data_IF_534684280792
#
_entry.id   IF_534684280792
#
_cell.length_a   1.000
_cell.length_b   1.000
_cell.length_c   1.000
_cell.angle_alpha   90.00
_cell.angle_beta   90.00
_cell.angle_gamma   90.00
#
_symmetry.space_group_name_H-M   'P 1'
#
loop_
_entity.id
_entity.type
_entity.pdbx_description
1 polymer ?
#
# COMPACT_ATOMS: atom_id res chain seq x y z
N UNK A 1 32.15 12.14 31.51
CA UNK A 1 32.63 12.78 30.06
C UNK A 1 31.54 12.86 29.27
N UNK A 2 30.39 13.43 29.25
CA UNK A 2 29.25 13.67 28.28
C UNK A 2 29.51 14.99 27.73
N UNK A 3 29.11 15.92 28.75
CA UNK A 3 29.14 17.34 28.49
C UNK A 3 30.42 18.14 27.78
N UNK A 4 31.04 17.97 27.35
CA UNK A 4 32.25 18.14 26.00
C UNK A 4 31.99 17.55 24.99
N UNK A 5 31.30 16.71 25.12
CA UNK A 5 31.23 15.76 23.35
C UNK A 5 30.30 16.77 22.62
N UNK A 6 29.01 16.85 22.91
CA UNK A 6 28.10 17.64 21.98
C UNK A 6 28.89 19.02 21.74
N UNK A 7 29.66 19.73 22.41
CA UNK A 7 29.82 20.89 22.42
C UNK A 7 31.35 20.94 21.49
N UNK A 8 31.66 20.07 21.02
CA UNK A 8 32.95 19.49 20.34
C UNK A 8 32.77 19.15 19.13
N UNK A 9 31.23 18.83 18.51
CA UNK A 9 30.98 18.10 17.60
C UNK A 9 30.81 19.44 16.38
N UNK A 10 30.93 19.30 15.26
CA UNK A 10 30.88 20.49 14.31
C UNK A 10 29.42 19.97 13.94
N UNK A 11 28.85 21.15 12.94
CA UNK A 11 27.51 20.81 12.27
C UNK A 11 27.41 19.60 11.24
N UNK A 12 28.40 19.05 10.91
CA UNK A 12 27.80 17.45 10.27
C UNK A 12 28.04 16.91 10.98
N UNK A 13 28.87 16.73 12.24
CA UNK A 13 28.75 15.64 13.35
C UNK A 13 27.07 15.51 13.60
N UNK A 14 26.89 16.95 14.31
CA UNK A 14 25.15 16.70 15.01
C UNK A 14 24.21 16.33 13.70
N UNK A 15 24.25 16.75 12.31
CA UNK A 15 23.43 16.07 11.51
C UNK A 15 23.25 14.79 11.38
N UNK A 16 24.49 14.40 11.58
CA UNK A 16 24.89 13.08 11.60
C UNK A 16 24.09 11.98 12.47
N UNK A 17 24.47 12.97 13.90
CA UNK A 17 23.53 11.99 15.05
C UNK A 17 22.38 12.17 14.86
N UNK A 18 21.60 13.61 14.90
CA UNK A 18 19.92 13.98 14.91
C UNK A 18 19.53 12.45 13.87
N UNK A 19 20.29 12.83 12.25
CA UNK A 19 19.97 11.33 11.65
C UNK A 19 19.58 9.95 11.90
N UNK A 20 20.75 9.06 12.85
CA UNK A 20 20.71 8.14 13.52
C UNK A 20 20.04 7.91 14.67
N UNK A 21 19.99 8.65 15.38
CA UNK A 21 18.41 8.87 16.19
C UNK A 21 17.25 8.69 15.58
N UNK A 22 16.68 9.39 14.80
CA UNK A 22 15.63 9.34 13.40
C UNK A 22 15.37 7.91 12.93
N UNK A 23 16.26 6.75 13.14
CA UNK A 23 16.69 5.60 12.40
C UNK A 23 16.75 4.36 13.74
N UNK A 24 17.09 4.74 14.63
CA UNK A 24 16.99 4.02 16.01
C UNK A 24 17.24 4.65 17.33
N UNK A 25 16.31 5.03 18.03
CA UNK A 25 15.73 5.89 19.26
C UNK A 25 16.32 4.73 20.31
N UNK A 26 17.92 5.10 20.57
CA UNK A 26 18.63 4.24 21.93
C UNK A 26 18.38 5.30 23.12
N UNK A 27 17.89 4.54 24.73
CA UNK A 27 18.05 5.58 25.48
C UNK A 27 19.05 6.63 25.77
N UNK A 28 20.54 5.80 25.35
CA UNK A 28 21.68 6.65 25.14
C UNK A 28 21.68 8.02 24.73
N UNK A 29 20.42 8.23 23.70
CA UNK A 29 21.01 9.25 22.81
C UNK A 29 19.85 11.18 23.08
N UNK A 30 19.06 10.50 24.69
CA UNK A 30 18.54 11.15 25.00
C UNK A 30 18.58 12.51 26.00
N UNK A 31 19.83 11.68 26.27
CA UNK A 31 20.79 12.54 27.24
C UNK A 31 21.55 14.04 26.07
N UNK A 32 22.20 13.41 25.40
CA UNK A 32 23.15 14.23 24.21
C UNK A 32 22.06 15.42 23.07
N UNK A 33 20.75 14.80 22.85
CA UNK A 33 19.75 15.81 22.37
C UNK A 33 19.64 16.79 23.62
N UNK A 34 19.14 16.46 25.12
CA UNK A 34 19.16 17.47 25.87
C UNK A 34 20.85 18.72 26.09
N UNK A 35 21.57 17.84 25.73
CA UNK A 35 23.01 18.83 25.63
C UNK A 35 23.16 19.83 24.62
N UNK A 36 22.60 19.76 23.34
CA UNK A 36 22.73 20.00 22.56
C UNK A 36 21.53 20.95 22.34
N UNK A 37 20.49 21.02 23.47
CA UNK A 37 19.53 22.37 22.90
C UNK A 37 20.04 23.44 24.08
N UNK A 38 21.26 23.05 24.25
CA UNK A 38 22.33 24.27 25.24
C UNK A 38 23.12 25.06 24.37
N UNK A 39 22.94 24.89 23.00
CA UNK A 39 24.41 24.93 22.16
C UNK A 39 23.29 26.33 21.43
N UNK A 40 24.51 27.37 22.10
CA UNK A 40 24.14 29.04 20.82
C UNK A 40 24.30 28.93 19.66
N UNK A 41 25.16 27.70 18.92
CA UNK A 41 25.59 28.21 17.70
C UNK A 41 23.93 28.14 17.05
N UNK A 42 24.07 28.84 15.95
CA UNK A 42 22.87 29.63 14.71
C UNK A 42 22.56 27.93 14.05
N UNK A 43 23.50 27.54 13.78
CA UNK A 43 23.54 26.00 12.74
C UNK A 43 23.01 25.33 13.38
N UNK A 44 23.61 24.65 14.86
CA UNK A 44 22.92 23.66 15.22
C UNK A 44 21.15 24.02 16.05
N UNK A 45 21.07 25.27 16.61
CA UNK A 45 19.55 25.79 16.47
C UNK A 45 18.54 25.25 15.23
N UNK A 46 18.85 25.35 14.40
CA UNK A 46 17.93 25.22 13.10
C UNK A 46 18.15 23.90 12.71
N UNK A 47 19.46 23.29 13.14
CA UNK A 47 19.00 21.86 12.76
C UNK A 47 18.58 21.02 13.44
N UNK A 48 17.97 21.35 15.17
CA UNK A 48 17.59 20.60 16.09
C UNK A 48 15.87 21.17 16.01
N UNK A 49 15.77 22.42 15.38
CA UNK A 49 14.29 23.16 14.72
C UNK A 49 13.86 22.23 13.56
N UNK A 50 14.21 21.75 12.56
CA UNK A 50 14.51 20.79 11.79
C UNK A 50 14.04 19.23 11.87
N UNK A 51 14.95 18.74 12.81
CA UNK A 51 15.03 17.63 13.91
C UNK A 51 13.40 17.81 14.46
N UNK A 52 12.87 18.75 15.02
CA UNK A 52 11.53 18.46 16.19
C UNK A 52 10.64 18.39 15.02
N UNK A 53 10.58 19.37 13.97
CA UNK A 53 9.79 19.34 13.05
C UNK A 53 8.97 18.04 12.75
N UNK A 54 10.69 17.14 12.12
CA UNK A 54 10.38 15.69 11.50
C UNK A 54 9.80 14.97 12.51
N UNK A 55 10.48 14.95 14.15
CA UNK A 55 9.92 13.76 14.84
C UNK A 55 8.60 14.39 15.14
N UNK A 56 7.83 15.45 14.94
CA UNK A 56 6.36 15.65 15.20
C UNK A 56 5.59 15.05 14.03
N UNK A 57 6.42 15.25 12.89
CA UNK A 57 5.81 14.24 11.52
C UNK A 57 5.81 12.98 11.65
N UNK A 58 6.64 12.12 12.23
CA UNK A 58 6.39 11.27 12.54
C UNK A 58 6.08 10.31 13.65
N UNK A 59 5.70 10.85 14.40
CA UNK A 59 4.56 11.12 15.52
C UNK A 59 3.02 11.15 15.22
N UNK A 60 2.90 12.01 14.32
CA UNK A 60 1.49 12.21 13.87
C UNK A 60 0.89 11.02 13.16
N UNK A 61 2.11 10.90 11.92
CA UNK A 61 2.06 9.33 11.26
C UNK A 61 1.81 8.28 11.97
N UNK A 62 2.11 7.86 13.05
CA UNK A 62 2.48 7.03 14.22
C UNK A 62 0.99 6.43 14.90
N UNK A 63 0.69 8.30 14.79
CA UNK A 63 -0.97 8.07 15.78
C UNK A 63 -2.19 7.87 14.72
N UNK A 64 -1.46 8.54 13.35
CA UNK A 64 -2.39 8.02 12.41
C UNK A 64 -2.90 6.57 12.25
N UNK A 65 -2.00 6.09 11.89
CA UNK A 65 -1.44 4.49 11.77
C UNK A 65 -1.69 3.43 12.86
N UNK A 66 -1.68 4.05 13.66
CA UNK A 66 -2.23 3.32 15.35
C UNK A 66 -3.56 3.31 15.04
N UNK A 67 -4.36 4.07 14.99
CA UNK A 67 -5.63 4.34 14.55
C UNK A 67 -6.43 3.40 13.38
N UNK A 68 -5.37 3.42 12.44
CA UNK A 68 -5.86 2.65 11.45
C UNK A 68 -5.38 0.92 11.91
N UNK A 69 -4.52 0.89 12.97
CA UNK A 69 -4.21 -0.74 13.41
C UNK A 69 -5.19 -1.21 14.46
N UNK A 70 -6.38 -0.65 14.70
CA UNK A 70 -7.41 -0.47 16.21
C UNK A 70 -8.11 -1.72 15.96
N UNK A 71 -8.74 -2.38 14.57
CA UNK A 71 -9.76 -3.74 14.06
C UNK A 71 -8.56 -4.78 14.23
N UNK A 72 -7.10 -4.29 13.78
CA UNK A 72 -6.45 -5.63 14.14
C UNK A 72 -5.74 -5.72 15.79
N UNK A 73 -5.96 -4.70 16.65
CA UNK A 73 -5.45 -4.77 17.70
C UNK A 73 -6.40 -5.10 18.41
N UNK A 74 -7.70 -5.08 18.18
CA UNK A 74 -8.96 -5.78 18.72
C UNK A 74 -9.24 -6.82 18.36
N UNK A 75 -8.59 -7.48 17.15
CA UNK A 75 -8.76 -9.43 17.32
C UNK A 75 -7.67 -9.75 17.71
N UNK A 76 -6.42 -9.32 18.17
CA UNK A 76 -5.15 -9.64 18.75
C UNK A 76 -5.80 -9.68 19.67
N UNK A 77 -6.03 -8.99 20.58
CA UNK A 77 -6.48 -8.66 21.83
C UNK A 77 -7.39 -9.84 22.70
N UNK A 78 -8.55 -10.53 21.50
CA UNK A 78 -9.11 -11.29 21.57
C UNK A 78 -8.84 -12.70 21.28
N UNK A 79 -7.71 -13.08 21.19
CA UNK A 79 -6.99 -14.54 21.05
C UNK A 79 -7.09 -14.58 19.36
N UNK A 80 -7.25 -13.90 18.33
CA UNK A 80 -7.39 -14.12 17.48
C UNK A 80 -5.84 -13.88 16.65
N UNK A 81 -4.95 -14.60 16.45
CA UNK A 81 -3.60 -14.77 15.95
C UNK A 81 -3.29 -14.25 14.29
N UNK A 82 -4.16 -14.64 14.00
CA UNK A 82 -3.44 -14.49 12.11
C UNK A 82 -5.03 -13.30 11.91
N UNK A 83 -4.82 -12.15 11.14
CA UNK A 83 -5.60 -11.27 10.95
C UNK A 83 -5.52 -11.00 9.11
N UNK A 84 -6.00 -10.87 8.31
CA UNK A 84 -5.47 -10.64 6.74
C UNK A 84 -6.50 -9.94 6.75
N UNK A 85 -6.08 -8.38 6.41
CA UNK A 85 -6.50 -7.40 5.27
C UNK A 85 -6.83 -7.56 3.97
N UNK A 86 -7.94 -7.25 3.36
CA UNK A 86 -8.03 -7.98 1.98
C UNK A 86 -8.42 -6.33 1.15
N UNK A 87 -7.89 -6.47 -0.29
CA UNK A 87 -8.60 -5.56 -1.03
C UNK A 87 -7.81 -5.23 -2.41
N UNK A 88 -8.92 -4.89 -3.29
CA UNK A 88 -8.79 -4.99 -4.69
C UNK A 88 -8.53 -3.92 -5.48
N UNK A 89 -8.00 -3.82 -7.06
CA UNK A 89 -7.79 -2.81 -7.29
C UNK A 89 -7.87 -3.21 -9.13
N UNK A 90 -8.23 -2.54 -10.14
CA UNK A 90 -8.41 -2.40 -11.96
C UNK A 90 -10.25 -2.82 -11.74
N UNK A 91 -10.87 -2.84 -10.84
CA UNK A 91 -12.47 -2.82 -11.13
C UNK A 91 -12.78 -1.48 -12.49
N UNK A 92 -12.57 -0.91 -12.73
CA UNK A 92 -13.22 0.28 -13.41
C UNK A 92 -12.17 0.43 -14.79
N UNK A 93 -11.04 0.02 -15.09
CA UNK A 93 -10.68 -0.04 -16.24
C UNK A 93 -10.59 -1.04 -17.29
N UNK A 94 -10.60 -0.76 -18.29
CA UNK A 94 -11.47 -1.39 -19.95
C UNK A 94 -10.92 -2.20 -20.23
N UNK A 95 -9.49 -2.12 -19.85
CA UNK A 95 -8.03 -3.44 -20.03
C UNK A 95 -7.76 -3.86 -18.59
N UNK A 96 -7.02 -5.18 -18.81
CA UNK A 96 -6.50 -5.97 -17.67
C UNK A 96 -7.31 -6.56 -17.32
N UNK A 97 -6.07 -7.18 -16.17
CA UNK A 97 -6.71 -8.32 -14.81
C UNK A 97 -7.74 -7.29 -13.82
N UNK A 98 -8.42 -7.38 -13.01
CA UNK A 98 -9.03 -6.99 -11.80
C UNK A 98 -7.32 -7.97 -10.75
N UNK A 99 -6.88 -7.13 -9.79
CA UNK A 99 -5.74 -8.16 -9.03
C UNK A 99 -6.33 -7.87 -7.24
N UNK A 100 -6.48 -8.64 -6.72
CA UNK A 100 -6.53 -8.69 -5.11
C UNK A 100 -4.89 -9.17 -4.70
N UNK A 101 -5.19 -8.15 -3.32
CA UNK A 101 -4.05 -9.12 -2.05
C UNK A 101 -4.86 -9.02 -0.93
N UNK A 102 -4.10 -10.24 -0.20
CA UNK A 102 -4.36 -10.46 1.19
C UNK A 102 -2.99 -10.38 2.11
N UNK A 103 -3.04 -9.71 3.41
CA UNK A 103 -1.60 -9.15 3.69
C UNK A 103 -2.28 -9.73 5.58
N UNK A 104 -1.44 -10.43 5.99
CA UNK A 104 -1.48 -10.91 7.27
C UNK A 104 -0.15 -10.17 7.94
N UNK A 105 -0.34 -8.76 8.96
CA UNK A 105 0.95 -8.36 9.29
C UNK A 105 1.22 -8.98 10.31
N UNK A 106 2.52 -8.34 11.27
CA UNK A 106 2.68 -9.01 12.40
C UNK A 106 2.41 -7.69 13.55
N UNK A 107 2.59 -8.12 14.41
CA UNK A 107 1.78 -7.54 16.03
C UNK A 107 2.60 -6.26 15.93
N UNK A 108 4.14 -5.98 15.87
CA UNK A 108 5.31 -5.09 15.69
C UNK A 108 5.46 -4.46 14.48
N UNK A 109 4.53 -4.78 13.69
CA UNK A 109 4.69 -3.75 12.37
C UNK A 109 4.09 -2.26 12.42
N UNK A 110 5.45 -1.35 12.09
CA UNK A 110 5.99 -0.18 11.94
C UNK A 110 5.81 0.67 10.92
N UNK A 111 5.78 0.22 9.81
CA UNK A 111 5.62 0.88 8.74
C UNK A 111 4.04 1.83 8.46
N UNK A 112 4.55 3.11 9.28
CA UNK A 112 3.65 4.32 9.60
C UNK A 112 3.00 4.76 8.19
N UNK A 113 3.61 4.63 7.15
CA UNK A 113 3.22 5.16 5.93
C UNK A 113 2.65 4.13 5.26
N UNK A 114 1.93 3.52 5.54
CA UNK A 114 1.05 2.66 4.94
C UNK A 114 -0.29 3.25 5.20
N UNK A 115 -0.80 3.30 4.22
CA UNK A 115 -2.09 3.83 4.04
C UNK A 115 -2.99 3.50 2.45
N UNK A 116 -4.36 3.90 2.14
CA UNK A 116 -4.70 3.95 1.11
C UNK A 116 -4.07 4.39 -0.38
N UNK A 117 -3.87 3.26 -0.86
CA UNK A 117 -2.66 3.16 -2.06
C UNK A 117 -3.35 4.31 -3.00
N UNK A 118 -4.26 5.26 -3.03
CA UNK A 118 -4.80 6.16 -3.80
C UNK A 118 -4.84 7.50 -3.56
N UNK A 119 -4.47 7.35 -1.68
CA UNK A 119 -3.64 8.63 -1.47
C UNK A 119 -1.92 8.68 -1.27
N UNK A 120 -1.14 7.56 -1.99
CA UNK A 120 0.07 7.47 -2.06
C UNK A 120 0.41 8.04 -3.35
N UNK A 121 1.37 8.17 -3.82
CA UNK A 121 2.22 8.63 -5.10
C UNK A 121 2.55 6.98 -5.74
N UNK A 122 2.87 6.91 -6.95
CA UNK A 122 3.25 6.05 -7.65
C UNK A 122 4.80 5.31 -6.49
N UNK A 123 5.57 6.75 -6.57
CA UNK A 123 7.14 6.70 -6.20
C UNK A 123 6.97 5.58 -4.70
N UNK A 124 6.12 6.45 -3.88
CA UNK A 124 5.93 5.72 -2.84
C UNK A 124 5.30 4.14 -2.40
N UNK A 125 4.50 4.13 -3.33
CA UNK A 125 4.25 2.73 -3.50
C UNK A 125 5.23 1.80 -3.76
N UNK A 126 5.61 2.15 -4.43
CA UNK A 126 7.03 0.54 -5.03
C UNK A 126 8.08 0.85 -3.73
N UNK A 127 8.23 1.84 -3.32
CA UNK A 127 9.13 2.43 -1.68
C UNK A 127 8.36 1.13 -0.99
N UNK A 128 7.62 0.80 -0.96
CA UNK A 128 6.07 0.56 0.21
C UNK A 128 6.64 -1.25 0.31
N UNK A 129 5.82 -1.15 -0.84
CA UNK A 129 5.43 -2.66 -1.34
C UNK A 129 6.64 -3.78 -1.23
N UNK A 130 8.25 -3.47 -1.17
CA UNK A 130 9.11 -4.09 -0.77
C UNK A 130 9.19 -4.32 0.92
N UNK A 131 9.05 -3.54 1.44
CA UNK A 131 9.04 -3.51 3.03
C UNK A 131 7.71 -4.34 3.50
N UNK A 132 6.82 -4.04 2.75
CA UNK A 132 5.66 -4.55 3.04
C UNK A 132 5.72 -6.36 3.62
N UNK A 133 6.41 -6.43 1.81
CA UNK A 133 6.72 -8.14 1.48
C UNK A 133 8.04 -8.47 2.43
N UNK A 134 8.91 -7.89 3.05
CA UNK A 134 9.86 -8.10 4.07
C UNK A 134 9.14 -8.30 5.55
N UNK A 135 8.41 -7.61 5.78
CA UNK A 135 7.54 -7.47 6.94
C UNK A 135 6.41 -8.27 7.53
N UNK A 136 5.80 -8.29 6.42
CA UNK A 136 4.40 -9.47 6.66
C UNK A 136 4.23 -10.50 7.00
N UNK A 137 3.95 -10.99 7.79
CA UNK A 137 3.88 -12.68 7.86
C UNK A 137 3.20 -13.35 7.09
N UNK A 138 2.28 -13.09 6.10
CA UNK A 138 2.05 -14.21 4.89
C UNK A 138 1.53 -12.95 4.27
N UNK A 139 1.59 -13.26 2.39
CA UNK A 139 1.09 -12.03 1.46
C UNK A 139 0.14 -13.42 0.26
N UNK A 140 -0.58 -13.06 0.07
CA UNK A 140 -1.69 -13.60 -1.40
C UNK A 140 -2.10 -12.95 -2.28
N UNK A 141 -1.75 -13.07 -3.67
CA UNK A 141 -2.23 -12.41 -5.22
C UNK A 141 -2.88 -12.78 -5.57
N UNK A 142 -4.41 -12.88 -5.61
CA UNK A 142 -4.87 -13.46 -6.76
C UNK A 142 -5.60 -12.31 -8.11
N UNK A 143 -5.75 -12.73 -9.08
CA UNK A 143 -6.14 -12.13 -10.06
C UNK A 143 -7.24 -12.87 -10.87
N UNK A 144 -8.72 -12.03 -11.76
CA UNK A 144 -9.11 -12.68 -12.51
C UNK A 144 -9.18 -11.56 -13.94
N UNK A 145 -8.44 -12.56 -14.98
CA UNK A 145 -8.44 -11.80 -15.84
C UNK A 145 -9.63 -11.18 -17.02
N UNK A 146 -9.40 -10.74 -18.43
CA UNK A 146 -10.56 -9.92 -18.44
C UNK A 146 -11.27 -11.03 -19.39
N UNK A 147 -10.98 -12.09 -19.48
CA UNK A 147 -11.77 -13.19 -19.96
C UNK A 147 -12.49 -13.85 -18.90
N UNK A 148 -12.42 -14.22 -17.98
CA UNK A 148 -12.76 -14.29 -16.40
C UNK A 148 -13.52 -13.03 -15.86
N UNK A 149 -13.42 -12.12 -16.06
CA UNK A 149 -14.49 -10.68 -16.18
C UNK A 149 -15.67 -10.27 -16.76
N UNK A 150 -15.34 -10.75 -18.14
CA UNK A 150 -16.03 -11.00 -19.37
C UNK A 150 -17.62 -12.44 -19.15
N UNK A 151 -17.16 -13.51 -18.77
CA UNK A 151 -17.67 -14.63 -18.09
C UNK A 151 -18.62 -14.07 -16.90
N UNK A 152 -18.22 -13.40 -15.78
CA UNK A 152 -18.96 -13.56 -14.62
C UNK A 152 -18.81 -12.71 -13.99
N UNK A 153 -18.88 -11.37 -14.74
CA UNK A 153 -19.21 -10.09 -14.35
C UNK A 153 -18.25 -9.53 -13.73
N UNK A 154 -18.11 -7.82 -13.30
CA UNK A 154 -16.66 -7.73 -12.51
C UNK A 154 -17.02 -7.15 -11.23
N UNK A 155 -17.94 -7.50 -10.32
CA UNK A 155 -17.92 -7.75 -8.97
C UNK A 155 -17.87 -9.27 -8.72
N UNK A 156 -18.01 -10.05 -9.62
CA UNK A 156 -18.09 -11.66 -9.07
C UNK A 156 -16.42 -12.23 -9.46
N UNK A 157 -15.89 -11.47 -10.66
CA UNK A 157 -14.44 -11.50 -10.56
C UNK A 157 -13.32 -11.11 -9.29
N UNK A 158 -14.18 -9.90 -9.01
CA UNK A 158 -13.39 -9.10 -8.14
C UNK A 158 -13.41 -10.19 -6.66
N UNK A 159 -14.40 -11.02 -6.19
CA UNK A 159 -14.41 -11.69 -5.25
C UNK A 159 -13.57 -12.88 -5.21
N UNK A 160 -13.79 -13.37 -6.57
CA UNK A 160 -13.23 -14.33 -7.28
C UNK A 160 -11.42 -14.20 -6.66
N UNK A 161 -10.76 -12.29 -7.63
CA UNK A 161 -9.50 -12.38 -7.34
C UNK A 161 -9.38 -12.65 -5.79
N UNK A 162 -9.99 -12.03 -4.83
CA UNK A 162 -9.68 -12.15 -3.36
C UNK A 162 -9.89 -13.14 -2.91
N UNK A 163 -10.91 -14.11 -3.20
CA UNK A 163 -11.29 -15.69 -2.98
C UNK A 163 -9.26 -15.94 -2.60
N UNK A 164 -9.22 -15.95 -4.36
CA UNK A 164 -7.17 -16.45 -4.45
C UNK A 164 -6.80 -16.11 -3.80
N UNK A 165 -6.38 -14.78 -3.49
CA UNK A 165 -5.71 -13.72 -2.35
C UNK A 165 -5.14 -14.62 -1.17
N UNK A 166 -6.92 -14.77 -0.96
CA UNK A 166 -6.56 -15.17 0.60
C UNK A 166 -6.52 -17.01 0.73
N UNK A 167 -6.51 -17.76 -0.17
CA UNK A 167 -6.35 -19.36 -0.27
C UNK A 167 -5.07 -19.79 -0.90
N UNK A 168 -3.85 -18.51 -0.94
CA UNK A 168 -2.26 -18.39 -0.92
C UNK A 168 -2.11 -18.18 0.56
N UNK A 169 -2.70 -17.60 1.66
CA UNK A 169 -2.17 -17.15 2.81
C UNK A 169 -1.40 -18.87 3.40
N UNK A 170 -0.33 -18.35 4.29
CA UNK A 170 0.07 -19.22 4.75
C UNK A 170 1.28 -18.60 5.88
N UNK A 171 0.28 -18.68 7.09
CA UNK A 171 -0.89 -19.38 7.82
C UNK A 171 -1.99 -19.09 7.29
N UNK A 172 -2.81 -19.98 7.32
CA UNK A 172 -4.55 -19.42 6.82
C UNK A 172 -4.56 -18.24 7.91
N UNK A 173 -5.59 -17.29 7.72
CA UNK A 173 -6.30 -16.30 8.82
C UNK A 173 -7.64 -16.57 9.38
N UNK A 174 -6.94 -16.49 10.77
CA UNK A 174 -8.76 -17.06 11.39
C UNK A 174 -9.82 -15.23 11.79
N UNK A 175 -9.14 -14.69 11.11
CA UNK A 175 -10.29 -13.22 11.08
C UNK A 175 -10.13 -12.76 9.59
N UNK A 176 -11.14 -12.06 8.61
CA UNK A 176 -10.73 -11.36 7.36
C UNK A 176 -11.56 -9.81 8.11
N UNK A 177 -10.34 -8.64 7.29
CA UNK A 177 -11.12 -7.42 7.01
C UNK A 177 -11.01 -6.84 5.43
N UNK A 178 -11.89 -6.82 5.20
CA UNK A 178 -12.55 -6.63 3.28
C UNK A 178 -12.73 -5.36 3.46
N UNK A 179 -12.07 -4.80 2.77
CA UNK A 179 -12.76 -3.47 1.73
C UNK A 179 -14.27 -3.78 0.94
N UNK A 180 -15.33 -3.55 1.28
CA UNK A 180 -16.80 -2.96 0.44
C UNK A 180 -17.31 -4.52 0.18
N UNK A 181 -16.36 -5.85 0.28
CA UNK A 181 -17.06 -6.65 -0.46
C UNK A 181 -17.20 -8.27 0.66
N UNK A 182 -17.99 -9.43 0.83
CA UNK A 182 -17.34 -10.32 1.49
C UNK A 182 -17.37 -11.91 0.13
N UNK A 183 -16.40 -12.63 1.04
CA UNK A 183 -15.73 -13.71 -0.09
C UNK A 183 -16.41 -15.23 0.47
N UNK A 184 -16.71 -15.88 -0.37
CA UNK A 184 -17.14 -17.68 -0.14
C UNK A 184 -15.83 -17.94 0.90
N UNK A 185 -16.28 -17.92 1.72
CA UNK A 185 -15.06 -19.03 2.86
C UNK A 185 -15.78 -19.18 4.18
N UNK A 186 -14.94 -19.99 5.00
CA UNK A 186 -15.52 -20.19 6.13
C UNK A 186 -14.78 -19.20 7.75
N UNK A 187 -13.59 -18.88 7.19
CA UNK A 187 -13.13 -17.91 8.00
C UNK A 187 -13.87 -16.24 8.65
N UNK A 188 -14.11 -15.76 9.74
CA UNK A 188 -14.67 -15.17 10.27
C UNK A 188 -14.28 -14.14 9.37
N UNK A 189 -15.30 -13.28 8.94
CA UNK A 189 -15.26 -11.46 7.88
C UNK A 189 -15.82 -10.51 8.70
N UNK A 190 -15.19 -9.75 8.18
CA UNK A 190 -15.95 -8.20 8.67
C UNK A 190 -15.75 -7.48 7.65
N UNK A 191 -16.63 -6.93 7.13
CA UNK A 191 -17.09 -5.83 5.98
C UNK A 191 -16.59 -4.90 6.15
N UNK A 192 -15.76 -3.88 5.52
CA UNK A 192 -15.67 -2.41 6.14
C UNK A 192 -16.20 -1.62 5.18
N UNK A 193 -16.92 -0.24 5.23
CA UNK A 193 -17.02 0.39 4.17
C UNK A 193 -15.32 1.73 4.40
N UNK A 194 -15.07 1.73 3.03
CA UNK A 194 -13.03 2.51 3.07
C UNK A 194 -12.68 1.69 4.08
N UNK A 195 -12.48 0.95 3.59
CA UNK A 195 -11.40 -0.15 4.44
C UNK A 195 -9.84 -0.17 4.77
N UNK A 196 -9.59 0.32 3.44
CA UNK A 196 -8.47 1.14 3.13
C UNK A 196 -7.76 2.18 3.91
N UNK A 197 -8.81 3.47 4.27
CA UNK A 197 -8.20 4.15 5.42
C UNK A 197 -8.87 3.82 6.61
N UNK A 198 -9.32 2.62 7.16
CA UNK A 198 -9.82 2.18 8.44
C UNK A 198 -8.64 0.75 9.05
N UNK A 199 -8.01 0.22 8.22
CA UNK A 199 -7.28 -0.82 8.57
C UNK A 199 -5.69 -0.78 7.66
N UNK A 200 -5.14 -1.22 8.71
CA UNK A 200 -3.75 -1.23 7.90
C UNK A 200 -3.22 -2.49 7.77
N UNK A 201 -4.15 -3.37 7.40
CA UNK A 201 -3.73 -4.81 6.58
C UNK A 201 -4.18 -4.56 5.63
N UNK A 202 -5.68 -4.04 4.96
CA UNK A 202 -6.20 -3.48 4.16
C UNK A 202 -5.66 -2.72 3.40
N UNK A 203 -4.95 -1.40 4.28
CA UNK A 203 -3.98 -0.37 3.81
C UNK A 203 -2.52 -1.34 2.75
N UNK A 204 -2.32 -2.30 3.47
CA UNK A 204 -1.12 -2.99 3.04
C UNK A 204 -1.45 -4.12 1.96
N UNK A 205 -2.57 -4.31 1.72
CA UNK A 205 -3.18 -5.10 0.53
C UNK A 205 -3.50 -4.46 -0.37
N UNK A 206 -4.09 -3.28 -0.31
CA UNK A 206 -4.20 -2.21 -1.02
C UNK A 206 -2.81 -2.02 -2.23
N UNK A 207 -1.74 -1.54 -1.20
CA UNK A 207 -0.57 -1.33 -1.69
C UNK A 207 -0.06 -2.45 -2.66
N UNK A 208 0.04 -3.68 -2.65
CA UNK A 208 0.43 -4.65 -3.37
C UNK A 208 -0.08 -5.14 -3.94
N UNK A 209 -1.26 -4.87 -3.86
CA UNK A 209 -2.82 -5.41 -5.47
C UNK A 209 -2.31 -3.87 -6.22
N UNK A 210 -1.96 -2.94 -6.10
CA UNK A 210 -2.05 -1.84 -7.17
C UNK A 210 -0.75 -2.22 -7.47
N UNK A 211 0.75 -2.61 -6.52
CA UNK A 211 1.97 -2.66 -7.18
C UNK A 211 1.81 -3.80 -8.10
N UNK A 212 1.21 -4.97 -7.86
CA UNK A 212 1.16 -5.96 -8.61
C UNK A 212 0.50 -5.74 -10.11
N UNK A 213 -0.61 -4.98 -9.87
CA UNK A 213 -1.84 -4.74 -10.90
C UNK A 213 -0.78 -3.60 -12.47
N UNK A 214 -0.29 -2.89 -11.61
CA UNK A 214 0.95 -2.02 -12.21
C UNK A 214 1.55 -2.44 -13.09
N UNK A 215 2.55 -3.24 -12.61
CA UNK A 215 3.25 -4.39 -13.31
C UNK A 215 2.96 -4.64 -14.34
N UNK A 216 1.63 -5.81 -14.67
CA UNK A 216 1.05 -6.43 -15.33
C UNK A 216 0.80 -5.31 -16.61
N UNK A 217 0.16 -4.22 -15.82
CA UNK A 217 -0.10 -3.41 -17.17
C UNK A 217 1.02 -2.33 -17.42
N UNK A 218 2.22 -2.45 -17.48
CA UNK A 218 3.56 -1.81 -17.81
C UNK A 218 4.22 -2.82 -18.83
N UNK A 219 3.65 -4.74 -18.66
CA UNK A 219 4.41 -5.83 -19.34
C UNK A 219 3.33 -5.88 -20.25
N UNK A 220 2.18 -5.39 -20.47
CA UNK A 220 1.27 -5.15 -21.91
C UNK A 220 1.23 -3.85 -22.22
N UNK A 221 1.54 -3.07 -21.66
CA UNK A 221 2.33 -1.89 -23.02
C UNK A 221 3.37 -1.94 -23.29
N UNK A 222 4.47 -3.53 -23.61
CA UNK A 222 5.37 -3.67 -24.15
C UNK A 222 4.65 -4.47 -25.60
N UNK A 223 3.77 -5.83 -25.10
CA UNK A 223 3.15 -6.53 -26.01
C UNK A 223 2.13 -5.75 -27.24
N UNK A 224 1.15 -4.57 -26.46
CA UNK A 224 0.21 -3.86 -26.95
C UNK A 224 1.16 -2.38 -26.95
N UNK A 225 1.76 -1.46 -28.07
CA UNK A 225 2.45 -0.55 -27.82
C UNK A 225 1.38 0.51 -28.38
N UNK A 226 1.22 1.67 -27.68
CA UNK A 226 0.47 2.68 -28.38
C UNK A 226 -0.88 3.28 -27.14
N UNK A 227 -1.67 2.07 -26.55
CA UNK A 227 -2.77 2.05 -26.20
C UNK A 227 -2.33 3.13 -24.76
N UNK A 228 -1.19 3.15 -24.48
CA UNK A 228 -0.15 4.23 -23.51
C UNK A 228 -1.24 3.31 -21.92
N UNK A 229 -0.96 2.09 -22.07
CA UNK A 229 -1.19 1.01 -20.78
C UNK A 229 -0.05 1.45 -19.28
N UNK A 230 1.24 1.70 -19.75
CA UNK A 230 2.15 2.00 -18.82
C UNK A 230 1.47 3.22 -18.09
N UNK A 231 0.73 4.67 -18.53
CA UNK A 231 0.60 5.62 -17.89
C UNK A 231 -1.35 5.30 -17.55
N UNK A 232 -1.96 4.86 -18.20
CA UNK A 232 -3.15 4.60 -17.83
C UNK A 232 -3.88 3.43 -17.21
N UNK A 233 -2.87 2.25 -16.94
CA UNK A 233 -3.18 1.28 -16.42
C UNK A 233 -4.81 0.74 -17.01
N UNK A 234 -5.02 0.85 -17.90
CA UNK A 234 -6.09 -0.09 -18.92
C UNK A 234 -7.76 0.80 -18.65
N UNK A 235 -7.33 2.67 -17.68
CA UNK A 235 -8.07 3.18 -18.04
C UNK A 235 -8.96 3.87 -19.26
N UNK A 236 -9.74 4.07 -19.22
CA UNK A 236 -10.71 4.69 -20.10
C UNK A 236 -10.41 6.58 -20.97
N UNK A 237 -9.00 6.85 -20.71
CA UNK A 237 -8.92 7.85 -20.80
C UNK A 237 -8.74 8.44 -22.47
N UNK A 238 -9.30 9.48 -22.48
CA UNK A 238 -8.68 10.00 -23.81
C UNK A 238 -7.98 9.60 -25.05
N UNK A 239 -6.39 9.34 -24.71
CA UNK A 239 -5.42 9.04 -25.19
C UNK A 239 -6.13 7.40 -25.81
N UNK A 240 -6.14 6.86 -24.52
CA UNK A 240 -6.79 5.23 -24.65
C UNK A 240 -7.88 4.87 -25.85
N UNK A 241 -9.24 5.34 -25.24
CA UNK A 241 -9.99 5.54 -26.26
C UNK A 241 -9.64 5.95 -27.79
N UNK A 242 -8.84 7.06 -27.93
CA UNK A 242 -8.31 7.58 -29.57
C UNK A 242 -7.71 6.40 -29.79
N UNK A 243 -6.48 5.31 -29.33
CA UNK A 243 -5.81 4.40 -29.58
C UNK A 243 -6.58 3.10 -30.10
N UNK A 244 -8.03 2.87 -29.54
CA UNK A 244 -8.83 1.82 -29.66
C UNK A 244 -9.76 2.55 -31.03
N UNK A 245 -9.76 3.58 -31.37
CA UNK A 245 -10.73 3.86 -32.62
C UNK A 245 -9.73 3.43 -33.83
N UNK A 246 -8.44 4.06 -33.53
CA UNK A 246 -7.35 4.00 -34.76
C UNK A 246 -6.98 2.70 -35.30
N UNK A 247 -6.76 1.93 -33.35
CA UNK A 247 -5.99 0.45 -34.04
C UNK A 247 -6.86 -0.59 -33.68
N UNK A 248 -8.48 -0.13 -32.75
CA UNK A 248 -8.86 -1.55 -32.69
C UNK A 248 -8.79 -2.00 -31.18
N UNK A 249 -9.69 -2.96 -30.89
CA UNK A 249 -9.13 -3.61 -29.37
C UNK A 249 -8.02 -4.24 -29.60
N UNK A 250 -7.53 -4.77 -28.20
CA UNK A 250 -6.45 -5.61 -27.94
C UNK A 250 -6.97 -6.74 -27.47
N UNK A 251 -6.34 -8.09 -27.11
CA UNK A 251 -6.83 -9.31 -26.63
C UNK A 251 -7.50 -8.82 -24.98
N UNK A 252 -6.64 -7.74 -24.63
CA UNK A 252 -6.61 -7.95 -22.81
C UNK A 252 -7.64 -7.11 -22.84
N UNK A 253 -8.64 -6.07 -24.04
CA UNK A 253 -10.19 -5.61 -23.10
C UNK A 253 -11.11 -6.43 -22.83
N UNK A 254 -11.78 -5.94 -22.17
CA UNK A 254 -12.88 -6.26 -21.54
C UNK A 254 -13.98 -5.82 -22.34
N UNK A 255 -14.62 -6.78 -23.20
CA UNK A 255 -15.53 -6.76 -24.34
C UNK A 255 -16.83 -6.82 -23.42
N UNK A 256 -16.97 -6.98 -22.60
CA UNK A 256 -18.12 -6.57 -21.47
C UNK A 256 -18.38 -5.47 -21.23
N UNK A 257 -17.52 -4.10 -21.22
CA UNK A 257 -17.60 -2.99 -20.80
C UNK A 257 -17.81 -2.02 -21.60
N UNK A 258 -18.62 -0.66 -21.39
CA UNK A 258 -18.97 0.32 -22.20
C UNK A 258 -17.50 0.73 -21.99
N UNK A 259 -17.01 1.50 -23.47
CA UNK A 259 -17.28 1.68 -24.95
C UNK A 259 -17.11 0.74 -25.80
N UNK A 260 -16.41 -0.21 -25.08
CA UNK A 260 -16.11 -1.81 -25.75
C UNK A 260 -16.91 -2.45 -26.25
N UNK A 261 -18.33 -2.69 -25.46
CA UNK A 261 -18.79 -3.83 -25.92
C UNK A 261 -19.69 -3.10 -27.57
N UNK A 262 -20.37 -1.89 -26.91
CA UNK A 262 -21.05 -1.19 -28.50
C UNK A 262 -20.04 -0.95 -29.58
N UNK A 263 -19.18 -1.04 -29.39
CA UNK A 263 -18.11 -1.27 -30.55
C UNK A 263 -17.52 -2.60 -31.01
N UNK A 264 -17.95 -3.83 -30.50
CA UNK A 264 -18.72 -4.97 -30.97
C UNK A 264 -19.14 -5.26 -31.52
N UNK A 265 -20.56 -4.91 -31.25
CA UNK A 265 -21.43 -5.02 -31.71
C UNK A 265 -22.06 -4.04 -33.18
N UNK A 266 -21.50 -3.34 -33.79
CA UNK A 266 -21.20 -2.21 -35.22
C UNK A 266 -20.37 -2.91 -35.94
#
# INVERSE_FOLDING_TARGET
>A
MTSEKAKKMNITDVRSLLKSIESQPENSTAKLINELYTDKRQGVKQLLKSFEKRQEKIELKRKEFEKRLTLEKRSWTNGVQFVAGVDEVGRGPLAGPVVAAAVILPHDFDLYDVNDSKQLSAKKRLELAPLIKEQAIAIGIGQADNKKIDEINIYEAARFAMEQAVEQLIPLPEELLIDAMQIKTTIKQRKLIKGDARSASIGAASIIAKVARDKIMEEYAQDYPGYGFEKNAGYGTKQHLAEIEKNGITPIHRKSFEPIKSKLNN
#
